data_IF_865942385640
#
_entry.id   IF_865942385640
#
_cell.length_a   1.000
_cell.length_b   1.000
_cell.length_c   1.000
_cell.angle_alpha   90.00
_cell.angle_beta   90.00
_cell.angle_gamma   90.00
#
_symmetry.space_group_name_H-M   'P 1'
#
loop_
_entity.id
_entity.type
_entity.pdbx_description
1 polymer ?
#
# COMPACT_ATOMS: atom_id res chain seq x y z
N UNK A 1 23.52 72.00 -17.81
CA UNK A 1 23.77 70.99 -16.53
C UNK A 1 22.51 69.67 -16.24
N UNK A 2 23.01 68.41 -17.47
CA UNK A 2 22.07 68.08 -17.36
C UNK A 2 22.01 66.68 -16.41
N UNK A 3 21.35 65.82 -15.70
CA UNK A 3 21.55 64.22 -15.94
C UNK A 3 20.07 63.98 -15.23
N UNK A 4 18.65 63.60 -15.95
CA UNK A 4 17.74 62.83 -15.91
C UNK A 4 18.32 61.47 -15.35
N UNK A 5 17.24 60.87 -14.13
CA UNK A 5 17.56 59.37 -13.41
C UNK A 5 16.79 58.68 -14.18
N UNK A 6 17.44 57.44 -14.92
CA UNK A 6 16.55 56.34 -15.23
C UNK A 6 15.64 55.62 -13.86
N UNK A 7 14.62 55.64 -13.76
CA UNK A 7 13.79 54.36 -13.20
C UNK A 7 14.03 52.91 -13.85
N UNK A 8 14.57 52.21 -12.63
CA UNK A 8 14.98 51.10 -13.47
C UNK A 8 13.81 50.35 -12.52
N UNK A 9 12.83 49.61 -13.76
CA UNK A 9 12.09 48.42 -13.13
C UNK A 9 12.48 47.36 -12.90
N UNK A 10 12.76 46.49 -12.09
CA UNK A 10 12.91 45.32 -12.41
C UNK A 10 11.93 44.16 -12.17
N UNK A 11 12.10 43.33 -13.55
CA UNK A 11 10.97 42.86 -13.61
C UNK A 11 11.43 40.96 -13.20
N UNK A 12 10.73 41.05 -11.86
CA UNK A 12 10.85 39.28 -11.39
C UNK A 12 10.51 38.39 -11.93
N UNK A 13 11.10 37.40 -13.07
CA UNK A 13 10.45 35.92 -13.56
C UNK A 13 10.16 34.98 -12.67
N UNK A 14 9.24 35.41 -12.05
CA UNK A 14 9.24 33.71 -11.19
C UNK A 14 8.75 32.69 -12.40
N UNK A 15 9.64 31.58 -12.60
CA UNK A 15 9.60 30.58 -13.08
C UNK A 15 9.05 29.69 -12.04
N UNK A 16 7.83 29.06 -12.40
CA UNK A 16 7.23 27.95 -12.13
C UNK A 16 7.44 27.02 -12.43
N UNK A 17 8.43 26.18 -11.64
CA UNK A 17 8.82 24.24 -11.63
C UNK A 17 7.30 23.44 -11.42
N UNK A 18 6.58 23.70 -13.11
CA UNK A 18 6.13 22.18 -12.75
C UNK A 18 5.96 21.17 -12.80
N UNK A 19 6.79 20.61 -11.52
CA UNK A 19 7.29 19.07 -11.31
C UNK A 19 6.10 18.70 -11.76
N UNK A 20 5.76 17.76 -13.05
CA UNK A 20 4.92 16.75 -13.75
C UNK A 20 5.05 15.81 -13.19
N UNK A 21 4.14 15.54 -11.49
CA UNK A 21 3.56 13.80 -11.47
C UNK A 21 3.01 12.77 -12.53
N UNK A 22 3.40 11.91 -12.82
CA UNK A 22 2.81 10.96 -13.47
C UNK A 22 2.22 10.52 -12.79
N UNK A 23 1.11 10.19 -12.04
CA UNK A 23 0.49 9.36 -11.70
C UNK A 23 0.29 7.98 -12.49
N UNK A 24 1.36 7.25 -11.93
CA UNK A 24 1.35 6.13 -12.82
C UNK A 24 -0.19 5.09 -12.37
N UNK A 25 -1.12 4.72 -13.35
CA UNK A 25 -1.83 4.31 -13.32
C UNK A 25 -1.68 2.42 -13.25
N UNK A 26 -2.68 2.03 -12.23
CA UNK A 26 -3.03 0.21 -11.96
C UNK A 26 -2.08 -0.23 -12.65
N UNK A 27 -2.25 -0.01 -14.30
CA UNK A 27 -1.93 -0.94 -15.88
C UNK A 27 -0.44 -0.79 -16.12
N UNK A 28 -0.08 0.78 -16.03
CA UNK A 28 0.92 0.51 -16.26
C UNK A 28 2.62 0.99 -15.22
N UNK A 29 2.54 -0.30 -14.45
CA UNK A 29 3.39 -0.61 -13.20
C UNK A 29 4.15 -1.31 -13.97
N UNK A 30 5.61 -1.38 -13.87
CA UNK A 30 6.66 -2.44 -13.91
C UNK A 30 7.05 -2.67 -12.57
N UNK A 31 6.90 -4.23 -12.13
CA UNK A 31 7.55 -4.21 -10.93
C UNK A 31 9.11 -4.71 -11.04
N UNK A 32 10.01 -4.80 -10.17
CA UNK A 32 11.12 -5.29 -10.04
C UNK A 32 11.45 -7.06 -10.52
N UNK A 33 12.33 -7.52 -10.48
CA UNK A 33 12.55 -8.77 -10.84
C UNK A 33 11.76 -9.61 -11.87
N UNK A 34 11.05 -8.49 -12.70
CA UNK A 34 10.05 -9.28 -14.12
C UNK A 34 8.60 -9.52 -13.38
N UNK A 35 8.17 -9.50 -12.33
CA UNK A 35 6.75 -9.88 -11.70
C UNK A 35 5.94 -9.22 -12.45
N UNK A 36 5.05 -9.93 -13.08
CA UNK A 36 4.13 -9.47 -13.99
C UNK A 36 2.43 -10.41 -13.27
N UNK A 37 1.56 -9.09 -13.31
CA UNK A 37 0.44 -9.37 -12.76
C UNK A 37 -1.01 -8.77 -13.91
N UNK A 38 -1.61 -9.75 -14.29
CA UNK A 38 -2.75 -9.87 -15.63
C UNK A 38 -4.20 -8.57 -15.25
N UNK A 39 -3.73 -8.94 -13.71
CA UNK A 39 -5.19 -7.79 -12.72
C UNK A 39 -5.07 -6.89 -12.37
N UNK A 40 -5.39 -5.71 -12.15
CA UNK A 40 -5.32 -4.98 -11.16
C UNK A 40 -6.23 -3.94 -10.65
N UNK A 41 -6.23 -3.16 -9.43
CA UNK A 41 -7.62 -2.17 -8.97
C UNK A 41 -6.39 -1.15 -8.69
N UNK A 42 -6.95 -0.17 -9.05
CA UNK A 42 -6.71 1.20 -8.10
C UNK A 42 -7.86 1.34 -7.15
N UNK A 43 -6.87 1.34 -5.62
CA UNK A 43 -7.62 1.52 -4.66
C UNK A 43 -8.28 2.73 -4.33
N UNK A 44 -9.52 2.75 -3.59
CA UNK A 44 -9.42 4.48 -2.87
C UNK A 44 -8.78 5.28 -1.82
N UNK A 45 -8.31 6.30 -2.28
CA UNK A 45 -7.59 6.52 -0.75
C UNK A 45 -5.86 5.79 -0.28
N UNK A 46 -4.74 7.00 0.13
CA UNK A 46 -3.34 5.97 0.05
C UNK A 46 -2.55 5.84 -1.07
N UNK A 47 -3.27 6.17 -2.08
CA UNK A 47 -2.87 6.47 -3.19
C UNK A 47 -2.05 5.13 -3.74
N UNK A 48 -2.95 4.39 -3.44
CA UNK A 48 -2.78 2.32 -2.68
C UNK A 48 -3.22 2.21 -4.42
N UNK A 49 -2.57 0.64 -4.58
CA UNK A 49 -2.81 -0.30 -5.66
C UNK A 49 -2.70 -1.83 -5.40
N UNK A 50 -3.89 -2.51 -6.35
CA UNK A 50 -3.47 -3.91 -5.56
C UNK A 50 -3.32 -4.68 -7.12
N UNK A 51 -2.50 -5.67 -7.39
CA UNK A 51 -2.24 -5.83 -8.56
C UNK A 51 -2.34 -7.66 -7.82
N UNK A 52 -2.42 -8.40 -8.92
CA UNK A 52 -3.02 -10.07 -8.75
C UNK A 52 -2.91 -10.77 -9.71
N UNK A 53 -2.53 -12.01 -9.77
CA UNK A 53 -3.17 -13.29 -10.40
C UNK A 53 -3.76 -14.24 -9.82
N UNK A 54 -4.45 -14.56 -9.91
CA UNK A 54 -5.52 -16.09 -9.31
C UNK A 54 -5.21 -17.20 -10.16
N UNK A 55 -5.13 -18.35 -9.32
CA UNK A 55 -4.86 -19.33 -9.41
C UNK A 55 -6.19 -20.60 -9.43
N UNK A 56 -7.23 -20.67 -10.18
CA UNK A 56 -8.33 -21.11 -9.68
C UNK A 56 -7.67 -22.74 -9.45
N UNK A 57 -6.73 -23.39 -9.92
CA UNK A 57 -6.78 -24.87 -9.63
C UNK A 57 -6.15 -25.02 -8.58
N UNK A 58 -5.71 -24.57 -7.99
CA UNK A 58 -4.61 -24.28 -6.58
C UNK A 58 -5.50 -23.15 -5.69
N UNK A 59 -6.42 -22.76 -5.48
CA UNK A 59 -7.03 -21.36 -5.18
C UNK A 59 -6.00 -21.15 -4.48
N UNK A 60 -5.03 -20.28 -5.23
CA UNK A 60 -3.92 -19.52 -4.94
C UNK A 60 -3.94 -18.24 -5.55
N UNK A 61 -3.26 -16.67 -4.53
CA UNK A 61 -3.51 -15.54 -5.17
C UNK A 61 -1.88 -15.30 -4.90
N UNK A 62 -1.43 -14.96 -6.17
CA UNK A 62 0.00 -14.09 -6.35
C UNK A 62 -0.61 -13.02 -6.36
N UNK A 63 0.42 -11.57 -5.47
CA UNK A 63 -0.49 -10.42 -5.26
C UNK A 63 0.75 -9.28 -5.16
N UNK A 64 1.21 -8.36 -5.73
CA UNK A 64 1.52 -7.30 -5.20
C UNK A 64 0.69 -5.78 -4.67
N UNK A 65 0.94 -5.62 -3.59
CA UNK A 65 -0.10 -4.43 -2.86
C UNK A 65 1.01 -2.93 -2.90
N UNK A 66 0.59 -1.67 -3.51
CA UNK A 66 1.66 -1.04 -3.03
C UNK A 66 0.96 0.32 -2.85
N UNK A 67 1.52 1.27 -1.81
CA UNK A 67 1.03 2.51 -1.51
C UNK A 67 1.56 3.28 -1.26
N UNK A 68 1.58 4.82 -1.43
CA UNK A 68 2.60 5.61 -1.40
C UNK A 68 3.11 5.88 0.11
N UNK A 69 3.89 5.74 0.89
CA UNK A 69 4.36 6.03 2.14
C UNK A 69 6.01 6.79 2.43
N UNK A 70 5.86 7.52 3.95
CA UNK A 70 7.14 7.74 4.34
C UNK A 70 7.90 6.86 4.55
N UNK A 71 9.02 6.91 4.58
CA UNK A 71 10.14 5.75 5.11
C UNK A 71 9.69 5.32 6.46
N UNK A 72 8.82 5.98 7.41
CA UNK A 72 8.91 6.07 8.83
C UNK A 72 7.72 5.29 8.96
N UNK A 73 6.33 5.34 8.05
CA UNK A 73 5.49 4.50 7.95
C UNK A 73 5.53 3.24 7.96
N UNK A 74 4.46 2.97 8.10
CA UNK A 74 3.95 1.60 7.21
C UNK A 74 2.73 1.94 6.47
N UNK A 75 2.88 0.27 5.72
CA UNK A 75 1.47 0.10 4.74
C UNK A 75 0.72 -1.60 5.25
N UNK A 76 -0.19 -1.34 4.82
CA UNK A 76 -0.97 -2.53 5.63
C UNK A 76 -2.66 -3.09 4.23
N UNK A 77 -2.37 -4.42 3.88
CA UNK A 77 -3.58 -4.98 2.95
C UNK A 77 -3.81 -6.19 3.98
N UNK A 78 -4.79 -6.16 3.66
CA UNK A 78 -5.64 -7.73 3.94
C UNK A 78 -6.84 -7.95 4.11
N UNK A 79 -7.58 -9.35 4.26
CA UNK A 79 -8.52 -10.27 4.12
C UNK A 79 -8.53 -10.03 5.13
N UNK A 80 -10.31 -9.96 5.29
CA UNK A 80 -11.47 -10.13 6.41
C UNK A 80 -12.30 -11.31 5.99
N UNK A 81 -11.91 -12.85 6.28
CA UNK A 81 -12.92 -13.43 6.26
C UNK A 81 -14.12 -13.27 6.79
N UNK A 82 -14.34 -12.40 8.29
CA UNK A 82 -15.87 -12.83 8.94
C UNK A 82 -16.62 -11.50 8.36
N UNK A 83 -16.09 -10.22 8.20
CA UNK A 83 -16.86 -9.60 7.67
C UNK A 83 -16.45 -8.27 6.98
N UNK A 84 -16.91 -7.19 6.18
CA UNK A 84 -16.70 -6.02 5.96
C UNK A 84 -15.99 -5.28 7.21
N UNK A 85 -14.59 -4.46 7.20
CA UNK A 85 -13.72 -3.46 7.99
C UNK A 85 -12.56 -4.33 8.86
N UNK A 86 -12.11 -3.35 9.61
CA UNK A 86 -10.95 -3.57 10.27
C UNK A 86 -10.85 -4.58 11.07
N UNK A 87 -12.13 -4.81 12.09
CA UNK A 87 -11.80 -6.35 13.13
C UNK A 87 -12.36 -7.42 12.35
N UNK A 88 -10.99 -8.29 12.85
CA UNK A 88 -11.22 -9.81 12.25
C UNK A 88 -10.09 -9.90 10.87
N UNK A 89 -9.89 -9.25 10.57
CA UNK A 89 -8.88 -8.75 9.34
C UNK A 89 -7.32 -9.83 9.49
N UNK A 90 -6.69 -10.14 8.82
CA UNK A 90 -5.55 -10.93 8.60
C UNK A 90 -4.82 -10.16 7.40
N UNK A 91 -3.62 -9.45 8.06
CA UNK A 91 -2.85 -7.88 7.21
C UNK A 91 -1.87 -8.82 6.73
N UNK A 92 -1.20 -8.92 5.86
CA UNK A 92 0.23 -7.97 5.30
C UNK A 92 0.94 -6.96 5.74
N UNK A 93 1.68 -6.51 6.24
CA UNK A 93 2.26 -5.01 6.54
C UNK A 93 3.70 -5.29 6.30
N UNK A 94 3.86 -3.73 5.85
CA UNK A 94 5.32 -3.81 5.63
C UNK A 94 5.66 -2.20 6.27
N UNK A 95 7.15 -2.63 6.42
CA UNK A 95 7.65 -1.32 7.07
C UNK A 95 8.82 -0.87 7.57
N UNK A 96 9.86 -0.02 7.19
CA UNK A 96 11.20 -0.22 7.52
C UNK A 96 11.46 -0.66 9.16
N UNK A 97 12.34 -1.50 8.79
CA UNK A 97 12.82 -2.28 10.24
C UNK A 97 14.27 -0.71 11.00
N UNK A 98 14.37 -0.53 12.13
CA UNK A 98 15.51 0.42 12.42
C UNK A 98 16.57 -0.05 12.08
N UNK A 99 17.17 -0.99 11.08
CA UNK A 99 18.07 -0.90 10.86
C UNK A 99 18.26 -0.51 9.47
N UNK A 100 17.16 -0.29 9.04
CA UNK A 100 17.07 0.83 7.18
C UNK A 100 16.45 -0.41 5.97
N UNK A 101 16.23 -2.06 6.72
CA UNK A 101 15.76 -3.00 5.77
C UNK A 101 14.12 -2.83 5.79
N UNK A 102 13.64 -3.27 4.50
CA UNK A 102 12.01 -3.44 4.70
C UNK A 102 11.70 -4.58 5.20
N UNK A 103 10.68 -4.83 6.69
CA UNK A 103 10.31 -6.01 6.71
C UNK A 103 8.90 -6.23 6.53
N UNK A 104 8.41 -7.52 6.58
CA UNK A 104 7.15 -7.75 6.06
C UNK A 104 6.56 -9.09 6.88
N UNK A 105 5.48 -9.17 7.13
CA UNK A 105 5.10 -10.14 7.73
C UNK A 105 3.70 -10.40 8.19
N UNK A 106 3.05 -11.20 8.22
CA UNK A 106 1.47 -11.72 8.63
C UNK A 106 1.32 -11.57 9.94
N UNK A 107 0.15 -10.47 10.20
CA UNK A 107 -0.52 -10.23 11.29
C UNK A 107 -2.38 -10.27 11.44
N UNK A 108 -2.70 -11.08 12.59
CA UNK A 108 -4.03 -11.08 12.87
C UNK A 108 -4.69 -9.88 13.02
N UNK A 109 -5.33 -9.22 12.73
CA UNK A 109 -6.30 -7.70 13.65
C UNK A 109 -7.22 -8.14 14.02
N UNK A 110 -7.53 -8.76 15.32
CA UNK A 110 -8.53 -9.11 16.16
C UNK A 110 -9.43 -8.01 16.81
N UNK A 111 -9.14 -7.01 16.90
CA UNK A 111 -9.89 -5.77 17.67
C UNK A 111 -9.41 -4.29 17.17
N UNK A 112 -9.44 -3.32 17.58
CA UNK A 112 -9.29 -1.82 17.33
C UNK A 112 -7.82 -1.38 17.84
N UNK A 113 -7.35 -2.02 18.77
CA UNK A 113 -5.84 -2.40 19.57
C UNK A 113 -4.79 -3.47 18.95
N UNK A 114 -4.84 -4.16 17.82
CA UNK A 114 -4.27 -5.05 17.81
C UNK A 114 -2.78 -5.04 18.33
N UNK A 115 -1.89 -6.32 18.60
CA UNK A 115 -0.78 -5.95 18.55
C UNK A 115 0.05 -5.70 17.47
N UNK A 116 -0.09 -5.49 16.22
CA UNK A 116 0.77 -5.47 15.83
C UNK A 116 1.87 -6.50 14.81
N UNK A 117 2.01 -7.56 16.30
CA UNK A 117 3.18 -8.64 16.41
C UNK A 117 3.09 -9.68 15.15
N UNK A 118 4.06 -10.35 14.57
CA UNK A 118 3.77 -11.49 13.53
C UNK A 118 3.03 -12.79 13.81
N UNK A 119 2.03 -13.07 13.64
CA UNK A 119 1.17 -14.09 13.78
C UNK A 119 0.36 -15.03 12.23
N UNK A 120 -0.30 -15.84 12.88
CA UNK A 120 -0.66 -17.02 11.69
C UNK A 120 -2.13 -16.64 11.34
N UNK A 121 -2.23 -16.38 9.88
CA UNK A 121 -3.65 -16.55 9.41
C UNK A 121 -3.95 -18.02 8.92
N UNK A 122 -5.65 -17.86 8.74
CA UNK A 122 -6.16 -18.97 8.64
C UNK A 122 -5.90 -19.45 7.18
N UNK A 123 -5.39 -18.74 6.26
CA UNK A 123 -4.63 -19.11 4.88
C UNK A 123 -2.93 -18.59 4.93
N UNK A 124 -2.61 -19.83 4.16
CA UNK A 124 -1.16 -19.93 4.22
C UNK A 124 -0.85 -18.68 3.13
N UNK A 125 0.90 -18.19 3.68
CA UNK A 125 1.63 -17.03 2.92
C UNK A 125 2.99 -17.73 2.64
N UNK A 126 3.15 -16.82 1.30
CA UNK A 126 4.30 -17.84 1.04
C UNK A 126 5.43 -16.80 0.17
N UNK A 127 6.69 -16.92 -0.39
CA UNK A 127 6.92 -15.84 -0.83
C UNK A 127 6.94 -14.34 -0.83
N UNK A 128 6.73 -14.08 0.79
CA UNK A 128 6.48 -12.72 1.17
C UNK A 128 8.02 -11.76 0.85
N UNK A 129 7.77 -10.64 0.40
CA UNK A 129 9.02 -9.88 -0.06
C UNK A 129 8.35 -8.43 0.16
N UNK A 130 9.06 -7.11 0.79
CA UNK A 130 8.49 -6.00 0.28
C UNK A 130 9.73 -5.24 -0.35
N UNK A 131 9.24 -4.14 -0.69
CA UNK A 131 10.22 -3.08 -1.10
C UNK A 131 9.37 -1.85 -0.75
N UNK A 132 10.74 -0.60 -0.86
CA UNK A 132 10.68 0.52 -0.39
C UNK A 132 11.49 1.59 -1.98
N UNK A 133 10.93 1.97 -2.90
CA UNK A 133 11.50 2.51 -3.75
C UNK A 133 10.17 4.11 -4.45
N UNK A 134 11.08 5.00 -4.91
CA UNK A 134 10.08 5.99 -5.17
C UNK A 134 8.66 6.79 -4.19
N UNK A 135 9.04 6.82 -2.83
CA UNK A 135 8.50 6.88 -1.61
C UNK A 135 6.99 5.87 -1.83
N UNK A 136 6.99 4.77 -2.31
CA UNK A 136 5.87 3.79 -2.60
C UNK A 136 7.07 2.41 -1.75
N UNK A 137 6.03 1.88 -0.39
CA UNK A 137 5.93 0.94 -0.40
C UNK A 137 5.07 -0.48 -0.90
N UNK A 138 5.63 -1.44 -1.37
CA UNK A 138 5.27 -2.88 -2.12
C UNK A 138 5.35 -4.05 -1.20
N UNK A 139 4.31 -4.88 -0.91
CA UNK A 139 4.40 -5.91 -0.30
C UNK A 139 3.32 -6.68 -1.39
N UNK A 140 4.60 -8.20 -1.75
CA UNK A 140 4.34 -9.05 -2.15
C UNK A 140 3.79 -10.62 -1.64
N UNK A 141 3.50 -11.12 -1.95
CA UNK A 141 2.91 -12.15 -1.39
C UNK A 141 2.44 -13.42 -2.64
N UNK A 142 2.36 -14.78 -2.13
CA UNK A 142 1.62 -15.40 -1.96
C UNK A 142 0.72 -15.94 -1.78
N UNK A 143 -0.63 -15.70 -1.80
CA UNK A 143 -1.73 -16.28 -0.41
C UNK A 143 -2.83 -17.56 -1.13
N UNK A 144 -3.18 -18.84 0.13
CA UNK A 144 -3.90 -19.97 -0.25
C UNK A 144 -2.91 -21.25 0.23
N UNK A 145 -3.57 -22.11 0.10
CA UNK A 145 -5.24 -21.82 -0.84
C UNK A 145 -6.73 -21.13 -0.15
N UNK A 146 -6.94 -20.29 -1.05
CA UNK A 146 -8.33 -19.41 -0.27
C UNK A 146 -9.66 -20.40 -0.19
N UNK A 147 -9.36 -21.77 -0.29
CA UNK A 147 -10.30 -22.88 -0.56
C UNK A 147 -12.05 -21.92 -1.20
N UNK A 148 -12.05 -22.00 -2.40
CA UNK A 148 -13.10 -21.96 -3.44
C UNK A 148 -13.87 -20.23 -2.58
N UNK A 149 -12.67 -19.36 -2.24
CA UNK A 149 -13.18 -17.91 -2.25
C UNK A 149 -12.43 -16.89 -3.11
N UNK A 150 -13.35 -16.48 -4.36
CA UNK A 150 -12.96 -15.92 -5.38
C UNK A 150 -13.49 -14.16 -4.82
N UNK A 151 -14.34 -14.18 -4.09
CA UNK A 151 -14.72 -12.83 -3.60
C UNK A 151 -14.51 -12.55 -1.78
N UNK A 152 -13.59 -11.64 -1.47
CA UNK A 152 -13.32 -11.25 -0.44
C UNK A 152 -13.34 -9.88 0.06
N UNK A 153 -13.83 -9.46 1.29
CA UNK A 153 -14.05 -8.67 2.12
C UNK A 153 -12.38 -8.22 2.22
N UNK A 154 -11.76 -6.84 2.06
CA UNK A 154 -10.26 -6.61 1.69
C UNK A 154 -10.54 -5.37 2.88
N UNK A 155 -9.30 -5.21 3.26
CA UNK A 155 -9.19 -3.20 3.69
C UNK A 155 -7.59 -3.21 3.90
N UNK A 156 -7.19 -2.13 3.15
CA UNK A 156 -5.90 -1.21 3.37
C UNK A 156 -5.62 -0.13 4.42
N UNK A 157 -4.38 -0.17 4.74
CA UNK A 157 -4.26 0.86 5.77
C UNK A 157 -2.89 1.32 5.23
N UNK A 158 -2.66 2.34 5.99
CA UNK A 158 -1.17 2.70 6.17
C UNK A 158 -1.14 3.85 7.07
N UNK A 159 -0.23 3.81 8.28
CA UNK A 159 -0.17 5.01 9.45
C UNK A 159 1.71 5.22 8.97
N UNK A 160 1.90 6.49 9.79
CA UNK A 160 3.13 7.64 9.63
C UNK A 160 3.92 6.91 10.75
N UNK A 161 3.69 5.88 11.72
CA UNK A 161 5.08 5.37 12.60
C UNK A 161 5.27 3.90 13.14
N UNK A 162 6.48 3.57 13.13
CA UNK A 162 6.68 2.40 13.83
C UNK A 162 7.41 2.77 14.69
N UNK A 163 7.01 1.95 16.15
CA UNK A 163 7.82 2.17 17.84
C UNK A 163 8.55 0.87 17.95
N UNK A 164 10.09 0.63 18.33
CA UNK A 164 10.24 -1.14 18.50
C UNK A 164 9.76 -1.97 17.23
N UNK A 165 9.95 -1.86 15.76
CA UNK A 165 9.45 -2.44 14.19
C UNK A 165 8.22 -3.29 15.06
N UNK A 166 7.16 -2.32 15.64
CA UNK A 166 5.86 -2.34 15.51
C UNK A 166 5.06 -1.13 14.78
N UNK A 167 4.38 -1.60 13.65
CA UNK A 167 3.46 -0.31 13.43
C UNK A 167 2.34 0.09 14.54
N UNK A 168 2.51 1.16 14.70
CA UNK A 168 1.94 2.49 15.27
C UNK A 168 0.21 2.15 15.08
N UNK A 169 -0.83 2.58 15.46
CA UNK A 169 -2.01 3.26 15.21
C UNK A 169 -1.76 4.04 14.16
N UNK A 170 -2.56 3.96 13.30
CA UNK A 170 -2.86 4.82 12.08
C UNK A 170 -4.02 5.71 12.48
N UNK A 171 -3.49 6.56 11.75
CA UNK A 171 -5.00 8.01 11.98
C UNK A 171 -6.35 7.53 11.81
N UNK A 172 -6.83 7.99 12.66
CA UNK A 172 -8.60 8.18 12.51
C UNK A 172 -9.06 8.80 11.79
N UNK A 173 -8.64 9.42 10.52
CA UNK A 173 -8.48 9.63 9.12
C UNK A 173 -10.31 9.44 8.41
N UNK A 174 -10.72 10.01 7.55
CA UNK A 174 -11.68 9.91 6.94
C UNK A 174 -11.65 8.85 5.44
N UNK A 175 -10.10 9.28 5.57
CA UNK A 175 -9.79 8.12 4.36
C UNK A 175 -9.61 6.34 4.84
N UNK A 176 -8.76 7.07 6.70
CA UNK A 176 -8.30 5.42 6.77
C UNK A 176 -9.75 4.57 7.04
N UNK A 177 -11.00 5.20 7.61
CA UNK A 177 -11.89 4.82 7.74
C UNK A 177 -12.93 4.27 7.01
N UNK A 178 -12.65 4.98 5.75
CA UNK A 178 -13.06 4.26 4.27
C UNK A 178 -12.36 3.52 3.63
N UNK A 179 -11.37 2.96 3.96
CA UNK A 179 -10.11 2.10 3.62
C UNK A 179 -10.96 0.61 3.44
N UNK A 180 -12.28 0.04 3.03
CA UNK A 180 -12.38 -1.12 3.06
C UNK A 180 -12.82 -1.23 1.43
N UNK A 181 -13.42 -2.34 1.22
CA UNK A 181 -14.44 -2.94 0.36
C UNK A 181 -14.39 -4.63 0.12
N UNK A 182 -15.32 -4.46 -1.12
CA UNK A 182 -15.23 -6.19 -1.36
C UNK A 182 -14.74 -5.84 -2.71
N UNK A 183 -14.02 -7.28 -3.18
CA UNK A 183 -12.85 -7.96 -4.30
C UNK A 183 -13.11 -8.88 -4.30
N UNK A 184 -13.46 -9.37 -6.01
CA UNK A 184 -13.63 -10.47 -6.47
C UNK A 184 -12.54 -10.76 -8.02
N UNK A 185 -11.32 -11.85 -7.24
CA UNK A 185 -10.27 -12.15 -7.95
C UNK A 185 -10.30 -12.46 -9.64
N UNK A 186 -11.54 -12.90 -9.73
CA UNK A 186 -12.13 -13.11 -11.02
C UNK A 186 -12.69 -12.20 -11.82
N UNK A 187 -13.14 -10.92 -11.34
CA UNK A 187 -14.09 -9.93 -12.20
C UNK A 187 -12.54 -8.91 -12.47
N UNK A 188 -12.12 -8.94 -13.70
CA UNK A 188 -11.31 -7.86 -14.15
C UNK A 188 -11.97 -7.13 -15.19
#
# INVERSE_FOLDING_TARGET
MALSSPFAVTFSIFASLFILSSAQTCKNYTFTSNRMFNSCLDLPYHHAHLHWNYFPSTDKLAMAYRARQDSKGWVAWAINPTKTGMVGAQALVAFHNSNGSMTVYPTPVKDYNPSMLPGTLTFQVANISAEYKNNEMIIFAVLGPLVNITKVNHVWQSGFAVSNNVPQMHEISSTNLKSFGDLDFLAV
#
